data_IF_417289388649
#
_entry.id   IF_417289388649
#
_cell.length_a   1.000
_cell.length_b   1.000
_cell.length_c   1.000
_cell.angle_alpha   90.00
_cell.angle_beta   90.00
_cell.angle_gamma   90.00
#
_symmetry.space_group_name_H-M   'P 1'
#
loop_
_entity.id
_entity.type
_entity.pdbx_description
1 polymer ?
#
# COMPACT_ATOMS: atom_id res chain seq x y z
N UNK A 1 0.11 -41.15 6.73
CA UNK A 1 0.15 -39.91 6.97
C UNK A 1 1.93 -39.73 6.43
N UNK A 2 2.50 -38.84 5.86
CA UNK A 2 3.63 -38.68 5.13
C UNK A 2 3.98 -37.93 6.03
N UNK A 3 5.38 -38.45 6.62
CA UNK A 3 6.40 -37.84 7.32
C UNK A 3 7.24 -36.15 6.51
N UNK A 4 6.60 -35.11 6.77
CA UNK A 4 7.25 -34.27 5.74
C UNK A 4 8.34 -33.79 6.23
N UNK A 5 9.54 -34.08 4.54
CA UNK A 5 10.74 -33.91 5.47
C UNK A 5 10.98 -32.51 5.44
N UNK A 6 11.91 -31.99 6.36
CA UNK A 6 12.31 -31.09 7.02
C UNK A 6 13.76 -30.94 6.77
N UNK A 7 14.23 -31.95 6.05
CA UNK A 7 15.87 -31.43 5.96
C UNK A 7 16.08 -30.17 5.24
N UNK A 8 15.65 -29.95 4.63
CA UNK A 8 15.98 -28.61 3.81
C UNK A 8 15.57 -26.90 4.95
N UNK A 9 15.11 -27.23 6.08
CA UNK A 9 15.03 -26.57 7.17
C UNK A 9 15.62 -26.39 8.17
N UNK A 10 16.65 -26.37 8.42
CA UNK A 10 17.88 -26.55 9.76
C UNK A 10 17.40 -25.64 10.59
N UNK A 11 16.58 -24.70 10.47
CA UNK A 11 15.60 -24.10 11.70
C UNK A 11 14.50 -25.47 12.53
N UNK A 12 14.12 -26.33 11.55
CA UNK A 12 12.54 -26.44 12.17
C UNK A 12 13.10 -28.26 11.95
N UNK A 13 14.45 -28.50 11.67
CA UNK A 13 15.19 -29.94 11.64
C UNK A 13 15.58 -29.93 13.27
N UNK A 14 15.36 -28.76 13.85
CA UNK A 14 16.13 -29.19 15.38
C UNK A 14 14.77 -29.35 16.17
N UNK A 15 13.38 -29.30 15.43
CA UNK A 15 12.00 -29.48 16.20
C UNK A 15 11.60 -31.12 15.93
N UNK A 16 11.94 -31.93 16.41
CA UNK A 16 11.22 -33.43 16.33
C UNK A 16 9.72 -33.09 16.77
N UNK A 17 8.64 -33.49 16.02
CA UNK A 17 7.72 -33.91 16.16
C UNK A 17 6.60 -32.51 16.67
N UNK A 18 6.83 -31.55 16.08
CA UNK A 18 5.43 -30.53 16.00
C UNK A 18 4.14 -30.93 15.72
N UNK A 19 3.01 -30.80 15.48
CA UNK A 19 2.07 -31.31 15.46
C UNK A 19 1.23 -30.00 14.86
N UNK A 20 2.16 -30.01 12.96
CA UNK A 20 1.94 -29.37 12.44
C UNK A 20 0.64 -28.70 11.93
N UNK A 21 -0.26 -29.43 12.20
CA UNK A 21 -1.76 -29.62 11.49
C UNK A 21 -2.45 -28.57 12.97
N UNK A 22 -2.18 -28.49 13.92
CA UNK A 22 -2.76 -27.61 14.75
C UNK A 22 -2.70 -26.03 14.76
N UNK A 23 -1.69 -25.12 13.30
CA UNK A 23 -1.00 -24.68 12.85
C UNK A 23 -1.52 -24.04 11.70
N UNK A 24 -2.42 -24.77 10.76
CA UNK A 24 -3.14 -24.71 9.89
C UNK A 24 -4.21 -24.16 10.33
N UNK A 25 -5.32 -24.43 11.36
CA UNK A 25 -6.60 -23.89 11.45
C UNK A 25 -6.05 -22.58 11.96
N UNK A 26 -4.87 -22.10 12.74
CA UNK A 26 -4.33 -20.96 13.27
C UNK A 26 -4.21 -19.96 12.09
N UNK A 27 -3.58 -19.93 11.16
CA UNK A 27 -2.90 -19.12 9.79
C UNK A 27 -3.98 -19.03 8.96
N UNK A 28 -4.85 -20.07 8.93
CA UNK A 28 -5.98 -19.71 8.19
C UNK A 28 -6.57 -18.74 8.78
N UNK A 29 -7.22 -18.86 10.39
CA UNK A 29 -7.70 -17.45 10.98
C UNK A 29 -7.43 -16.49 10.70
N UNK A 30 -5.64 -16.69 10.79
CA UNK A 30 -5.47 -15.70 10.55
C UNK A 30 -5.44 -14.47 9.23
N UNK A 31 -5.32 -15.36 8.35
CA UNK A 31 -5.44 -14.71 7.06
C UNK A 31 -6.72 -14.27 6.37
N UNK A 32 -7.74 -14.86 7.27
CA UNK A 32 -8.92 -14.27 7.23
C UNK A 32 -9.01 -12.99 7.83
N UNK A 33 -8.45 -12.59 9.13
CA UNK A 33 -8.51 -11.67 9.63
C UNK A 33 -7.64 -10.60 9.14
N UNK A 34 -6.44 -11.33 8.36
CA UNK A 34 -5.60 -9.93 7.50
C UNK A 34 -6.57 -9.27 6.60
N UNK A 35 -7.23 -10.19 5.83
CA UNK A 35 -8.27 -10.40 4.02
C UNK A 35 -9.56 -9.41 4.91
N UNK A 36 -10.09 -9.59 5.54
CA UNK A 36 -11.08 -9.00 6.47
C UNK A 36 -10.66 -7.34 6.80
N UNK A 37 -9.63 -7.17 7.66
CA UNK A 37 -9.15 -5.77 8.20
C UNK A 37 -8.52 -5.07 7.17
N UNK A 38 -7.81 -5.57 5.93
CA UNK A 38 -7.70 -4.86 4.68
C UNK A 38 -8.80 -4.63 3.58
N UNK A 39 -9.90 -5.11 3.86
CA UNK A 39 -10.69 -5.44 2.58
C UNK A 39 -11.25 -3.50 2.53
N UNK A 40 -11.15 -2.89 2.81
CA UNK A 40 -11.31 -1.43 2.66
C UNK A 40 -10.29 -0.93 1.77
N UNK A 41 -9.16 -1.78 1.33
CA UNK A 41 -8.25 -1.36 0.26
C UNK A 41 -8.45 -2.09 -1.12
N UNK A 42 -9.48 -3.39 -0.98
CA UNK A 42 -10.14 -3.75 -1.91
C UNK A 42 -11.06 -2.76 -2.76
N UNK A 43 -11.73 -2.28 -2.05
CA UNK A 43 -12.69 -1.02 -2.32
C UNK A 43 -11.71 -0.15 -2.89
N UNK A 44 -10.67 0.12 -2.59
CA UNK A 44 -9.69 1.20 -3.42
C UNK A 44 -8.46 -0.02 -5.00
N UNK A 45 -8.85 -0.64 -5.02
CA UNK A 45 -8.23 -1.23 -5.97
C UNK A 45 -7.80 -0.82 -7.35
N UNK A 46 -9.57 -0.11 -7.73
CA UNK A 46 -9.77 0.64 -9.04
C UNK A 46 -8.85 1.82 -8.94
N UNK A 47 -9.09 2.71 -7.57
CA UNK A 47 -8.55 3.86 -7.22
C UNK A 47 -6.67 3.92 -7.31
N UNK A 48 -6.22 2.16 -7.34
CA UNK A 48 -4.90 2.07 -7.46
C UNK A 48 -4.30 1.93 -8.74
N UNK A 49 -5.24 1.06 -9.37
CA UNK A 49 -4.69 0.33 -10.92
C UNK A 49 -4.68 1.55 -11.82
N UNK A 50 -5.68 3.22 -11.07
CA UNK A 50 -5.82 4.70 -11.76
C UNK A 50 -4.51 5.07 -11.45
N UNK A 51 -3.84 4.98 -10.62
CA UNK A 51 -2.83 5.67 -9.93
C UNK A 51 -1.80 5.09 -11.06
N UNK A 52 -1.73 3.62 -10.44
CA UNK A 52 -0.65 3.02 -10.97
C UNK A 52 -0.14 2.85 -12.65
N UNK A 53 -1.36 3.09 -13.68
CA UNK A 53 -1.51 3.02 -14.82
C UNK A 53 -2.29 4.03 -15.62
N UNK A 54 -2.47 5.24 -15.28
CA UNK A 54 -3.33 6.32 -16.24
C UNK A 54 -3.34 6.31 -17.56
N UNK A 55 -2.26 5.78 -18.25
CA UNK A 55 -2.23 5.89 -19.82
C UNK A 55 -3.06 4.57 -20.27
N UNK A 56 -3.38 3.31 -19.44
CA UNK A 56 -3.67 2.62 -19.68
C UNK A 56 -5.26 2.11 -18.86
N UNK A 57 -5.35 3.10 -18.25
CA UNK A 57 -6.60 2.74 -17.39
C UNK A 57 -8.34 2.45 -18.51
N UNK A 58 -8.77 1.58 -17.25
CA UNK A 58 -10.04 1.46 -18.26
C UNK A 58 -11.16 2.81 -17.97
N UNK A 59 -11.36 3.69 -18.51
CA UNK A 59 -11.85 4.87 -18.70
C UNK A 59 -13.48 4.56 -17.95
N UNK A 60 -13.97 3.84 -18.42
CA UNK A 60 -15.11 3.00 -17.91
C UNK A 60 -15.51 2.83 -16.46
N UNK A 61 -14.27 2.40 -16.01
CA UNK A 61 -14.08 1.92 -14.74
C UNK A 61 -13.41 3.10 -13.64
N UNK A 62 -13.83 4.26 -14.35
CA UNK A 62 -13.14 5.47 -13.45
C UNK A 62 -14.41 5.94 -12.15
N UNK A 63 -14.34 6.03 -10.95
CA UNK A 63 -15.09 6.24 -10.05
C UNK A 63 -15.98 7.59 -10.56
N UNK A 64 -17.19 6.92 -10.52
CA UNK A 64 -18.44 8.20 -10.73
C UNK A 64 -18.45 9.12 -9.94
N UNK A 65 -17.48 9.05 -8.71
CA UNK A 65 -17.70 10.15 -7.74
C UNK A 65 -16.84 11.51 -8.82
N UNK A 66 -16.14 11.21 -9.97
CA UNK A 66 -14.92 11.51 -10.47
C UNK A 66 -15.11 12.10 -11.87
N UNK A 67 -16.00 12.49 -12.44
CA UNK A 67 -16.68 12.30 -14.02
C UNK A 67 -15.49 13.69 -14.48
N UNK A 68 -15.05 14.32 -14.09
CA UNK A 68 -14.06 15.51 -14.40
C UNK A 68 -12.74 14.36 -14.53
N UNK A 69 -12.34 13.21 -14.10
CA UNK A 69 -11.10 12.74 -14.61
C UNK A 69 -11.41 11.90 -15.94
N UNK A 70 -12.47 11.57 -16.38
CA UNK A 70 -12.36 10.96 -17.51
C UNK A 70 -11.65 11.49 -18.68
N UNK A 71 -12.02 12.95 -18.41
CA UNK A 71 -11.96 13.92 -19.58
C UNK A 71 -10.01 14.14 -19.34
N UNK A 72 -9.64 14.22 -18.16
CA UNK A 72 -8.26 14.37 -18.50
C UNK A 72 -7.55 12.73 -18.49
N UNK A 73 -7.67 11.92 -17.97
CA UNK A 73 -7.58 10.27 -18.20
C UNK A 73 -7.24 10.26 -20.00
N UNK A 74 -8.84 10.73 -20.54
CA UNK A 74 -8.48 10.78 -22.47
C UNK A 74 -7.41 11.43 -22.79
N UNK A 75 -7.32 12.55 -21.96
CA UNK A 75 -6.07 13.50 -22.54
C UNK A 75 -4.80 13.17 -22.56
N UNK A 76 -4.72 12.21 -21.12
CA UNK A 76 -3.34 11.66 -21.09
C UNK A 76 -2.95 10.63 -21.87
N UNK A 77 -4.16 9.51 -22.51
CA UNK A 77 -4.16 8.68 -23.09
C UNK A 77 -4.68 8.65 -24.42
N UNK A 78 -4.39 10.18 -25.15
CA UNK A 78 -4.10 10.26 -26.52
C UNK A 78 -2.90 11.43 -26.58
N UNK A 79 -1.70 11.82 -25.29
CA UNK A 79 -0.82 12.41 -25.41
C UNK A 79 0.62 11.56 -25.75
N UNK A 80 0.79 11.08 -26.24
CA UNK A 80 2.11 10.27 -26.75
C UNK A 80 3.38 10.78 -25.67
N UNK A 81 3.72 12.15 -25.89
CA UNK A 81 4.96 12.58 -25.14
C UNK A 81 4.97 12.23 -23.84
N UNK A 82 3.56 12.42 -23.07
CA UNK A 82 3.00 12.23 -21.61
C UNK A 82 3.03 10.07 -21.61
N UNK A 83 2.78 9.96 -22.14
CA UNK A 83 2.90 8.28 -21.96
C UNK A 83 4.39 8.08 -22.58
N UNK A 84 5.20 8.07 -23.08
CA UNK A 84 6.63 8.06 -23.31
C UNK A 84 7.01 8.31 -21.78
N UNK A 85 6.73 9.51 -21.23
CA UNK A 85 7.36 9.84 -19.75
C UNK A 85 6.95 9.71 -18.62
N UNK A 86 5.70 8.56 -18.66
CA UNK A 86 5.03 7.94 -18.18
C UNK A 86 6.04 6.62 -17.84
N UNK A 87 6.38 6.57 -18.57
CA UNK A 87 7.25 4.80 -18.84
C UNK A 87 9.44 4.96 -18.03
N UNK A 88 9.41 5.98 -18.21
CA UNK A 88 10.59 6.89 -18.20
C UNK A 88 10.89 7.44 -17.03
N UNK A 89 9.73 7.48 -15.86
CA UNK A 89 10.34 8.61 -14.82
C UNK A 89 9.46 7.36 -13.66
N UNK A 90 10.07 7.76 -12.53
CA UNK A 90 9.33 7.41 -11.26
C UNK A 90 7.64 8.13 -10.99
N UNK A 91 6.65 7.26 -10.25
CA UNK A 91 5.89 7.40 -10.18
C UNK A 91 5.29 8.88 -9.53
N UNK A 92 5.89 9.19 -8.52
CA UNK A 92 5.83 10.33 -8.06
C UNK A 92 6.39 11.69 -8.66
N UNK A 93 7.57 11.62 -9.53
CA UNK A 93 7.79 12.17 -10.59
C UNK A 93 7.27 12.96 -11.87
N UNK A 94 6.63 11.89 -12.19
CA UNK A 94 5.52 11.82 -13.27
C UNK A 94 4.77 13.26 -12.66
N UNK A 95 3.70 12.21 -11.69
CA UNK A 95 2.45 13.49 -11.09
C UNK A 95 3.10 14.47 -10.48
N UNK A 96 4.13 14.54 -10.23
CA UNK A 96 4.71 16.44 -9.56
C UNK A 96 5.42 17.11 -11.01
N UNK A 97 6.09 16.53 -11.83
CA UNK A 97 6.83 17.15 -12.91
C UNK A 97 6.35 17.72 -14.17
N UNK A 98 5.27 16.21 -14.24
CA UNK A 98 5.49 16.48 -15.83
C UNK A 98 3.55 16.29 -16.51
N UNK A 99 3.01 16.44 -14.68
CA UNK A 99 1.04 16.72 -15.02
C UNK A 99 1.15 18.23 -14.54
N UNK A 100 0.94 19.18 -15.34
CA UNK A 100 0.71 20.53 -15.60
C UNK A 100 -0.32 20.72 -14.37
N UNK A 101 -0.89 21.69 -13.52
CA UNK A 101 -1.43 21.75 -12.75
C UNK A 101 -3.06 22.26 -13.62
N UNK A 102 -2.81 22.97 -14.41
CA UNK A 102 -3.42 24.09 -15.17
C UNK A 102 -4.03 22.83 -15.94
N UNK A 103 -3.78 21.83 -16.57
CA UNK A 103 -4.34 21.20 -17.86
C UNK A 103 -4.78 19.62 -16.97
N UNK A 104 -4.15 19.33 -15.60
CA UNK A 104 -4.59 18.13 -15.55
C UNK A 104 -5.04 17.78 -13.50
N UNK A 105 -5.78 18.89 -13.28
CA UNK A 105 -5.84 19.18 -11.76
C UNK A 105 -6.53 18.18 -10.99
N UNK A 106 -7.23 17.22 -11.81
CA UNK A 106 -7.87 16.35 -10.84
C UNK A 106 -6.88 15.01 -10.90
N UNK A 107 -6.83 14.39 -11.80
CA UNK A 107 -5.90 13.39 -11.52
C UNK A 107 -3.98 13.81 -10.81
N UNK A 108 -4.41 15.08 -10.64
CA UNK A 108 -2.71 15.24 -9.69
C UNK A 108 -3.33 15.67 -8.02
N UNK A 109 -4.73 15.85 -7.86
CA UNK A 109 -4.89 15.84 -6.98
C UNK A 109 -5.17 14.36 -6.02
N UNK A 110 -5.94 13.85 -7.20
CA UNK A 110 -6.04 12.10 -6.72
C UNK A 110 -4.66 11.77 -6.98
N UNK A 111 -3.93 11.20 -7.27
CA UNK A 111 -2.73 10.91 -6.97
C UNK A 111 -1.85 11.60 -5.83
N UNK A 112 -2.07 12.36 -5.33
CA UNK A 112 -1.39 13.21 -4.44
C UNK A 112 -1.87 12.80 -2.91
N UNK A 113 -3.45 12.07 -2.95
CA UNK A 113 -4.22 11.69 -2.20
C UNK A 113 -3.76 10.39 -1.62
N UNK A 114 -3.54 9.52 -2.90
CA UNK A 114 -3.32 8.43 -2.61
C UNK A 114 -1.60 8.14 -2.49
N UNK A 115 -0.59 8.85 -2.88
CA UNK A 115 0.77 9.05 -2.60
C UNK A 115 1.00 9.27 -1.23
N UNK A 116 0.12 10.26 -0.48
CA UNK A 116 0.09 11.00 1.03
C UNK A 116 -0.21 9.89 1.80
N UNK A 117 -1.14 9.15 1.22
CA UNK A 117 -1.87 8.35 2.52
C UNK A 117 -0.48 7.01 2.67
N UNK A 118 -0.02 6.68 1.41
CA UNK A 118 1.50 5.71 1.56
C UNK A 118 2.30 5.98 2.04
N UNK A 119 3.02 7.46 2.20
CA UNK A 119 3.77 8.32 2.77
C UNK A 119 3.45 8.79 4.28
N UNK A 120 2.25 8.90 4.50
CA UNK A 120 1.92 9.06 5.86
C UNK A 120 1.90 7.76 6.76
N UNK A 121 1.58 6.50 6.05
CA UNK A 121 1.79 5.27 6.78
C UNK A 121 3.23 5.20 6.90
N UNK A 122 4.09 5.05 5.82
CA UNK A 122 5.29 4.93 5.67
C UNK A 122 5.96 5.76 7.30
N UNK A 123 5.59 7.15 7.14
CA UNK A 123 6.05 8.19 8.04
C UNK A 123 5.62 7.74 9.51
N UNK A 124 4.70 7.38 9.50
CA UNK A 124 4.35 6.91 11.11
C UNK A 124 4.62 5.37 11.58
N UNK A 125 4.81 4.31 10.50
CA UNK A 125 5.33 3.50 10.62
C UNK A 125 6.86 3.40 11.30
N UNK A 126 7.31 4.49 10.66
CA UNK A 126 8.96 4.73 11.22
C UNK A 126 8.60 5.30 12.52
N UNK A 127 8.36 6.47 12.78
CA UNK A 127 7.81 7.58 13.77
C UNK A 127 7.52 5.78 14.90
N UNK A 128 6.32 5.25 14.76
CA UNK A 128 6.42 3.98 16.17
C UNK A 128 7.27 3.07 16.21
N UNK A 129 8.56 2.76 15.12
CA UNK A 129 9.65 2.22 15.00
C UNK A 129 10.35 2.75 16.08
N UNK A 130 10.50 3.98 15.60
CA UNK A 130 11.69 4.73 16.41
C UNK A 130 10.94 4.85 17.97
N UNK A 131 9.52 5.02 18.26
CA UNK A 131 9.22 5.04 19.75
C UNK A 131 9.27 3.53 20.53
N UNK A 132 9.10 2.62 19.90
CA UNK A 132 9.65 1.66 20.24
C UNK A 132 11.02 1.17 20.56
N UNK A 133 12.01 1.75 19.46
CA UNK A 133 13.55 1.89 20.24
C UNK A 133 13.82 2.94 21.56
N UNK A 134 12.81 3.97 21.77
CA UNK A 134 12.46 4.81 23.21
C UNK A 134 11.76 4.34 24.01
N UNK A 135 11.07 3.21 23.72
CA UNK A 135 10.46 2.01 24.75
C UNK A 135 12.03 0.94 25.01
N UNK A 136 13.07 1.36 25.15
CA UNK A 136 13.88 0.44 26.12
C UNK A 136 13.73 0.67 27.19
N UNK A 137 14.36 -0.66 28.06
CA UNK A 137 13.79 -1.29 29.13
C UNK A 137 14.29 -0.38 30.28
N UNK A 138 14.50 1.00 29.85
CA UNK A 138 15.27 2.07 31.13
C UNK A 138 14.04 3.10 30.66
N UNK A 139 12.86 3.16 30.41
CA UNK A 139 12.12 3.96 30.13
C UNK A 139 10.09 3.07 29.82
N UNK A 140 9.84 2.81 31.49
CA UNK A 140 9.14 1.94 30.87
C UNK A 140 7.25 3.03 31.59
N UNK A 141 7.57 3.82 31.47
CA UNK A 141 6.29 4.87 31.32
C UNK A 141 5.99 6.26 29.99
N UNK A 142 5.56 5.74 29.25
CA UNK A 142 5.05 6.73 28.60
C UNK A 142 3.33 5.97 28.39
N UNK A 143 3.01 7.14 28.97
CA UNK A 143 1.22 6.76 29.03
C UNK A 143 0.37 7.82 28.02
N UNK A 144 -1.01 6.92 27.45
CA UNK A 144 -1.39 7.35 26.47
C UNK A 144 -1.75 9.19 26.45
N UNK A 145 -2.10 9.31 27.75
CA UNK A 145 -1.61 11.81 28.20
C UNK A 145 -0.47 11.92 28.09
N UNK A 146 0.53 11.14 27.57
CA UNK A 146 1.66 11.76 26.80
C UNK A 146 2.28 11.87 25.36
N UNK A 147 1.01 11.28 24.85
CA UNK A 147 1.12 11.36 23.28
C UNK A 147 0.45 12.18 22.49
N UNK A 148 -0.21 12.96 23.12
CA UNK A 148 -1.55 14.43 22.67
C UNK A 148 -0.98 15.54 22.58
N UNK A 149 0.31 15.50 23.03
CA UNK A 149 1.46 17.37 23.29
C UNK A 149 2.15 16.75 22.66
N UNK A 150 2.81 16.64 21.41
CA UNK A 150 4.03 16.48 20.78
C UNK A 150 3.78 16.55 19.34
#
# INVERSE_FOLDING_TARGET
MLSGNSYHFNTLSAYENIAYAQYAEELKLLSEQFLNRFSDLKNMEDCFSLSASPTKYNVQNAPIQLELEQMELIEIQENSPLKSKFEDVELCDFYKKYLEDDNFPQLRKFARTLICAFGSTYKCEKFFSLMKVNKSTHRTRLTDDNLENS
#
